data_IF_452160477880
#
_entry.id   IF_452160477880
#
_cell.length_a   1.000
_cell.length_b   1.000
_cell.length_c   1.000
_cell.angle_alpha   90.00
_cell.angle_beta   90.00
_cell.angle_gamma   90.00
#
_symmetry.space_group_name_H-M   'P 1'
#
loop_
_entity.id
_entity.type
_entity.pdbx_description
1 polymer ?
#
# COMPACT_ATOMS: atom_id res chain seq x y z
N UNK A 1 -34.30 -17.47 -27.85
CA UNK A 1 -35.27 -18.80 -27.17
C UNK A 1 -35.83 -17.63 -26.22
N UNK A 2 -37.18 -17.85 -25.78
CA UNK A 2 -38.23 -17.05 -24.87
C UNK A 2 -38.32 -17.73 -23.54
N UNK A 3 -38.08 -17.46 -22.77
CA UNK A 3 -38.58 -18.06 -21.17
C UNK A 3 -39.65 -18.24 -20.74
N UNK A 4 -40.90 -17.56 -21.91
CA UNK A 4 -42.02 -17.43 -21.13
C UNK A 4 -43.24 -18.59 -21.17
N UNK A 5 -43.10 -19.79 -21.28
CA UNK A 5 -43.94 -21.00 -21.64
C UNK A 5 -43.49 -22.02 -20.58
N UNK A 6 -43.75 -21.90 -19.53
CA UNK A 6 -43.87 -22.92 -18.70
C UNK A 6 -45.12 -22.77 -17.93
N UNK A 7 -45.88 -23.64 -17.79
CA UNK A 7 -47.51 -23.89 -17.36
C UNK A 7 -47.43 -24.44 -15.70
N UNK A 8 -46.70 -23.83 -14.83
CA UNK A 8 -46.71 -23.57 -13.48
C UNK A 8 -46.82 -22.44 -12.53
N UNK A 9 -46.54 -21.54 -12.84
CA UNK A 9 -46.73 -20.38 -12.04
C UNK A 9 -47.43 -19.45 -11.92
N UNK A 10 -48.19 -20.19 -10.73
CA UNK A 10 -49.43 -19.05 -10.43
C UNK A 10 -49.16 -17.65 -9.94
N UNK A 11 -49.23 -16.56 -10.51
CA UNK A 11 -50.00 -15.74 -10.29
C UNK A 11 -50.93 -14.97 -8.64
N UNK A 12 -50.60 -14.70 -7.69
CA UNK A 12 -51.10 -14.17 -6.57
C UNK A 12 -50.53 -12.51 -6.86
N UNK A 13 -51.39 -11.70 -7.05
CA UNK A 13 -51.87 -10.55 -7.27
C UNK A 13 -52.59 -10.05 -6.26
N UNK A 14 -52.36 -9.83 -5.40
CA UNK A 14 -53.02 -8.27 -3.72
C UNK A 14 -51.44 -7.61 -3.38
N UNK A 15 -51.58 -6.82 -4.11
CA UNK A 15 -52.53 -5.22 -3.56
C UNK A 15 -52.10 -4.52 -2.74
N UNK A 16 -51.70 -3.36 -2.82
CA UNK A 16 -50.93 -2.30 -2.28
C UNK A 16 -50.60 -1.58 -2.38
N UNK A 17 -50.74 0.03 -3.26
CA UNK A 17 -49.85 1.06 -3.34
C UNK A 17 -48.87 1.58 -2.45
N UNK A 18 -47.99 1.59 -2.92
CA UNK A 18 -47.52 3.60 -2.29
C UNK A 18 -45.85 3.89 -3.03
N UNK A 19 -45.96 4.63 -4.03
CA UNK A 19 -44.76 5.16 -4.05
C UNK A 19 -44.40 6.01 -2.89
N UNK A 20 -43.10 6.28 -2.84
CA UNK A 20 -42.52 6.93 -2.25
C UNK A 20 -41.16 7.33 -3.08
N UNK A 21 -41.44 8.69 -3.68
CA UNK A 21 -39.87 9.25 -3.94
C UNK A 21 -39.17 9.62 -3.38
N UNK A 22 -37.49 9.90 -3.89
CA UNK A 22 -36.77 10.19 -3.49
C UNK A 22 -35.61 9.98 -2.25
N UNK A 23 -34.42 9.63 -2.84
CA UNK A 23 -33.24 10.24 -2.02
C UNK A 23 -32.18 10.19 -2.72
N UNK A 24 -31.70 10.93 -3.82
CA UNK A 24 -30.12 10.97 -4.01
C UNK A 24 -29.22 10.41 -2.67
N UNK A 25 -28.20 9.92 -3.18
CA UNK A 25 -27.17 9.29 -2.07
C UNK A 25 -26.24 11.08 -2.32
N UNK A 26 -26.30 11.87 -1.47
CA UNK A 26 -25.40 12.70 -0.95
C UNK A 26 -23.80 11.74 -1.41
N UNK A 27 -22.99 12.55 -1.86
CA UNK A 27 -21.57 12.12 -1.23
C UNK A 27 -21.29 12.29 0.25
N UNK A 28 -21.36 10.68 0.90
CA UNK A 28 -20.88 11.02 2.19
C UNK A 28 -19.59 11.65 2.66
N UNK A 29 -20.08 13.03 3.20
CA UNK A 29 -18.37 13.83 3.75
C UNK A 29 -17.47 12.61 3.87
N UNK A 30 -15.99 12.79 3.59
CA UNK A 30 -14.63 12.61 3.87
C UNK A 30 -14.42 12.14 5.52
N UNK A 31 -14.68 11.13 6.06
CA UNK A 31 -14.47 10.97 7.43
C UNK A 31 -13.00 11.11 7.31
N UNK A 32 -12.72 12.75 8.05
CA UNK A 32 -11.20 12.79 8.18
C UNK A 32 -10.78 11.63 9.45
N UNK A 33 -9.66 10.84 8.92
CA UNK A 33 -9.57 9.62 9.30
C UNK A 33 -8.74 9.93 10.92
N UNK A 34 -8.96 10.30 12.16
CA UNK A 34 -8.52 10.62 13.11
C UNK A 34 -7.23 9.07 13.70
N UNK A 35 -6.43 8.89 12.92
CA UNK A 35 -5.37 8.42 13.23
C UNK A 35 -3.81 7.70 11.54
N UNK A 36 -3.87 9.56 11.88
CA UNK A 36 -2.71 9.44 10.78
C UNK A 36 -1.18 8.73 11.80
N UNK A 37 -0.91 7.27 11.18
CA UNK A 37 0.20 7.08 11.78
C UNK A 37 1.29 8.39 11.10
N UNK A 38 2.11 8.70 12.55
CA UNK A 38 3.63 9.45 12.10
C UNK A 38 3.94 9.42 11.04
N UNK A 39 4.34 10.27 10.26
CA UNK A 39 5.17 9.96 9.10
C UNK A 39 6.42 9.92 9.09
N UNK A 40 7.77 9.00 8.70
CA UNK A 40 9.02 8.74 9.59
C UNK A 40 10.07 9.64 8.26
N UNK A 41 9.62 9.58 6.64
CA UNK A 41 10.15 10.53 6.02
C UNK A 41 9.41 11.49 5.74
N UNK A 42 9.83 12.60 5.49
CA UNK A 42 9.51 14.20 5.21
C UNK A 42 9.91 14.10 3.84
N UNK A 43 9.58 15.31 2.88
CA UNK A 43 9.80 15.79 1.57
C UNK A 43 11.45 15.30 1.09
N UNK A 44 12.07 16.17 2.38
CA UNK A 44 13.41 16.47 2.40
C UNK A 44 14.25 14.80 2.30
N UNK A 45 14.21 14.32 3.34
CA UNK A 45 14.40 12.46 3.46
C UNK A 45 14.50 12.28 2.20
N UNK A 46 12.75 12.32 1.64
CA UNK A 46 13.24 11.69 0.28
C UNK A 46 13.73 11.91 -0.83
N UNK A 47 14.23 13.27 -0.74
CA UNK A 47 15.27 13.57 -2.40
C UNK A 47 16.46 13.59 -1.81
N UNK A 48 17.03 13.48 -0.64
CA UNK A 48 18.28 12.89 -0.30
C UNK A 48 18.14 11.63 -0.63
N UNK A 49 17.12 10.59 -0.41
CA UNK A 49 17.32 8.64 -0.80
C UNK A 49 17.25 8.50 -2.04
N UNK A 50 16.52 9.73 -2.63
CA UNK A 50 16.33 9.61 -4.30
C UNK A 50 17.96 10.24 -4.90
N UNK A 51 18.25 11.14 -4.70
CA UNK A 51 19.96 11.69 -4.77
C UNK A 51 20.84 11.27 -3.91
N UNK A 52 21.05 10.53 -3.47
CA UNK A 52 21.93 9.28 -2.73
C UNK A 52 23.59 10.11 -3.30
N UNK A 53 24.16 10.51 -1.97
CA UNK A 53 25.79 11.09 -2.28
C UNK A 53 26.12 10.99 -1.14
N UNK A 54 27.59 11.24 -1.14
CA UNK A 54 28.46 11.18 -0.10
C UNK A 54 28.27 12.35 1.28
N UNK A 55 27.49 13.41 0.59
CA UNK A 55 27.09 14.36 1.88
C UNK A 55 25.74 13.77 2.95
N UNK A 56 24.97 12.77 1.64
CA UNK A 56 24.07 12.59 3.13
C UNK A 56 23.55 10.94 3.18
N UNK A 57 24.54 10.35 3.20
CA UNK A 57 25.04 8.86 3.16
C UNK A 57 23.96 8.45 4.47
N UNK A 58 25.00 9.22 5.70
CA UNK A 58 24.84 9.17 7.19
C UNK A 58 23.25 9.37 7.05
N UNK A 59 22.43 10.04 6.81
CA UNK A 59 21.10 10.54 6.54
C UNK A 59 20.00 9.33 6.51
N UNK A 60 21.06 8.44 4.57
CA UNK A 60 20.30 7.57 4.03
C UNK A 60 19.98 6.66 5.07
N UNK A 61 21.25 6.47 5.78
CA UNK A 61 21.42 5.29 6.35
C UNK A 61 20.31 5.34 8.03
N UNK A 62 20.41 6.28 8.49
CA UNK A 62 19.49 7.21 9.46
C UNK A 62 18.21 6.62 9.22
N UNK A 63 17.70 7.20 8.24
CA UNK A 63 16.42 6.89 8.28
C UNK A 63 16.34 5.45 7.79
N UNK A 64 16.38 4.38 6.94
CA UNK A 64 16.46 3.22 6.56
C UNK A 64 16.62 2.18 7.97
N UNK A 65 17.30 2.51 8.80
CA UNK A 65 17.18 2.44 9.94
C UNK A 65 16.03 2.07 10.49
N UNK A 66 15.28 3.84 10.90
CA UNK A 66 14.35 4.41 11.82
C UNK A 66 12.85 3.51 11.04
N UNK A 67 13.16 3.47 9.98
CA UNK A 67 12.11 2.95 9.31
C UNK A 67 11.90 1.16 9.72
N UNK A 68 13.45 0.49 9.63
CA UNK A 68 13.20 -0.59 9.84
C UNK A 68 12.58 -0.72 11.43
N UNK A 69 13.50 -0.24 12.23
CA UNK A 69 12.89 -0.22 13.69
C UNK A 69 11.48 0.28 13.79
N UNK A 70 10.38 0.42 13.07
CA UNK A 70 9.16 1.21 12.94
C UNK A 70 8.52 -0.05 13.03
N UNK A 71 8.99 -0.90 11.33
CA UNK A 71 8.44 -2.09 10.85
C UNK A 71 9.01 -3.26 11.23
N UNK A 72 9.93 -3.42 11.89
CA UNK A 72 10.60 -4.67 12.52
C UNK A 72 9.57 -5.43 13.55
N UNK A 73 10.56 -6.07 14.59
CA UNK A 73 9.71 -6.72 15.85
C UNK A 73 9.37 -6.22 16.60
N UNK A 74 8.65 -5.84 17.60
CA UNK A 74 8.66 -5.36 18.80
C UNK A 74 8.59 -5.88 20.15
N UNK A 75 9.60 -5.92 20.85
CA UNK A 75 9.70 -6.47 22.33
C UNK A 75 9.05 -6.10 23.03
N UNK A 76 8.20 -6.48 23.75
CA UNK A 76 6.87 -6.15 24.95
C UNK A 76 7.20 -7.15 26.17
N UNK A 77 8.33 -6.60 27.20
CA UNK A 77 8.66 -7.47 28.05
C UNK A 77 9.61 -8.82 27.72
N UNK A 78 9.07 -9.87 28.08
CA UNK A 78 9.44 -11.10 27.44
C UNK A 78 8.67 -11.65 26.18
N UNK A 79 8.11 -11.17 25.48
CA UNK A 79 7.18 -11.36 24.04
C UNK A 79 8.05 -10.51 22.95
N UNK A 80 7.98 -11.45 22.08
CA UNK A 80 8.27 -10.42 20.83
C UNK A 80 7.37 -10.66 19.74
N UNK A 81 7.01 -9.47 19.41
CA UNK A 81 5.04 -9.55 19.03
C UNK A 81 5.74 -9.24 16.97
N UNK A 82 6.23 -10.22 16.24
CA UNK A 82 6.28 -10.23 15.06
C UNK A 82 5.65 -9.22 14.42
N UNK A 83 5.78 -7.82 13.66
CA UNK A 83 5.18 -7.34 12.89
C UNK A 83 4.84 -7.79 11.39
N UNK A 84 6.28 -7.38 10.72
CA UNK A 84 6.13 -7.84 8.95
C UNK A 84 7.43 -8.80 9.15
N UNK A 85 6.72 -10.62 8.84
CA UNK A 85 7.87 -11.53 8.79
C UNK A 85 9.01 -11.29 7.38
N UNK A 86 10.24 -11.71 7.61
CA UNK A 86 10.93 -11.02 6.75
C UNK A 86 10.84 -11.77 4.78
N UNK A 87 9.93 -13.11 4.97
CA UNK A 87 9.47 -13.70 3.92
C UNK A 87 8.15 -12.72 3.40
N UNK A 88 7.68 -11.81 3.75
CA UNK A 88 6.74 -10.50 3.19
C UNK A 88 8.03 -9.64 2.62
N UNK A 89 8.48 -8.86 3.18
CA UNK A 89 9.08 -7.94 3.44
C UNK A 89 10.10 -8.56 1.47
N UNK A 90 10.35 -9.87 1.46
CA UNK A 90 11.10 -10.42 0.92
C UNK A 90 10.26 -10.60 -0.27
N UNK A 91 9.11 -10.80 -0.58
CA UNK A 91 8.28 -11.00 -1.29
C UNK A 91 8.17 -9.55 -2.29
N UNK A 92 8.24 -8.62 -1.54
CA UNK A 92 8.15 -7.18 -2.22
C UNK A 92 9.51 -6.72 -2.64
N UNK A 93 10.69 -6.97 -2.00
CA UNK A 93 11.53 -6.70 -2.99
C UNK A 93 12.21 -7.42 -3.89
N UNK A 94 11.90 -9.19 -3.87
CA UNK A 94 11.92 -9.67 -5.31
C UNK A 94 11.20 -9.24 -6.21
N UNK A 95 10.42 -8.89 -5.89
CA UNK A 95 9.72 -8.11 -6.83
C UNK A 95 9.99 -6.89 -7.76
N UNK A 96 10.69 -5.78 -7.16
CA UNK A 96 11.64 -4.98 -7.57
C UNK A 96 13.05 -5.36 -8.25
N UNK A 97 13.38 -6.19 -7.33
CA UNK A 97 14.95 -7.00 -8.28
C UNK A 97 14.58 -7.38 -9.20
N UNK A 98 13.53 -8.09 -9.38
CA UNK A 98 13.21 -8.50 -10.94
C UNK A 98 13.08 -8.10 -11.80
N UNK A 99 12.19 -6.84 -11.52
CA UNK A 99 12.11 -5.59 -12.34
C UNK A 99 13.61 -4.97 -12.79
N UNK A 100 14.08 -4.59 -11.82
CA UNK A 100 15.82 -4.11 -12.17
C UNK A 100 16.47 -4.97 -12.86
N UNK A 101 16.39 -6.21 -12.45
CA UNK A 101 17.21 -7.45 -13.47
C UNK A 101 17.00 -7.62 -14.85
N UNK A 102 15.23 -7.27 -15.36
CA UNK A 102 14.98 -7.78 -16.61
C UNK A 102 15.50 -6.64 -17.43
N UNK A 103 15.98 -5.21 -16.92
CA UNK A 103 16.42 -4.19 -17.84
C UNK A 103 15.48 -3.74 -19.13
N UNK A 104 14.18 -3.96 -18.70
CA UNK A 104 12.61 -3.64 -19.46
C UNK A 104 12.62 -2.06 -19.53
N UNK A 105 12.24 -1.33 -20.80
CA UNK A 105 11.88 -0.49 -20.94
C UNK A 105 10.22 0.18 -19.72
N UNK A 106 9.57 -0.54 -19.91
CA UNK A 106 8.66 -0.37 -18.89
C UNK A 106 8.73 -0.60 -17.42
N UNK A 107 10.13 -0.42 -16.85
CA UNK A 107 10.36 -0.68 -15.47
C UNK A 107 9.75 0.38 -14.65
N UNK A 108 9.35 1.45 -14.73
CA UNK A 108 8.44 2.56 -14.44
C UNK A 108 7.52 1.87 -13.97
N UNK A 109 6.45 1.64 -14.80
CA UNK A 109 5.39 0.96 -14.70
C UNK A 109 5.21 -0.37 -14.20
N UNK A 110 6.15 -1.23 -13.99
CA UNK A 110 6.03 -2.20 -13.20
C UNK A 110 6.30 -1.55 -11.46
N UNK A 111 7.40 -0.67 -11.67
CA UNK A 111 7.55 -0.39 -10.41
C UNK A 111 6.84 0.17 -9.34
N UNK A 112 5.73 0.67 -9.87
CA UNK A 112 4.38 1.37 -9.80
C UNK A 112 3.47 0.72 -9.03
N UNK A 113 3.29 -0.97 -10.07
CA UNK A 113 2.61 -2.00 -9.81
C UNK A 113 2.78 -2.98 -8.22
N UNK A 114 4.18 -1.81 -7.63
CA UNK A 114 4.64 -2.34 -6.44
C UNK A 114 3.26 -2.17 -5.48
N UNK A 115 2.78 -0.46 -5.38
CA UNK A 115 2.14 0.06 -4.81
C UNK A 115 0.22 -0.58 -4.06
N UNK A 116 -0.36 -1.15 -5.68
CA UNK A 116 -1.67 -2.00 -5.38
C UNK A 116 -1.23 -3.45 -4.23
N UNK A 117 0.14 -4.04 -5.27
CA UNK A 117 0.59 -5.28 -3.94
C UNK A 117 0.61 -5.18 -2.59
N UNK A 118 1.82 -4.12 -2.13
CA UNK A 118 1.65 -4.01 -0.66
C UNK A 118 0.21 -3.35 -0.25
N UNK A 119 -0.46 -2.85 -0.63
CA UNK A 119 -2.16 -3.13 -0.15
C UNK A 119 -2.69 -4.09 0.45
N UNK A 120 -2.91 -4.98 -0.67
CA UNK A 120 -3.30 -6.28 -1.32
C UNK A 120 -3.11 -6.98 0.46
N UNK A 121 -1.13 -6.69 0.53
CA UNK A 121 -1.27 -7.57 1.22
C UNK A 121 -1.22 -7.21 3.00
N UNK A 122 -1.75 -5.61 3.00
CA UNK A 122 -1.88 -5.23 4.10
C UNK A 122 -3.57 -5.11 4.82
N UNK A 123 -4.34 -5.12 3.70
CA UNK A 123 -5.60 -5.73 3.78
C UNK A 123 -6.05 -7.17 4.32
N UNK A 124 -5.16 -8.22 4.04
CA UNK A 124 -5.34 -9.25 4.37
C UNK A 124 -4.95 -9.87 6.07
N UNK A 125 -4.27 -8.73 6.69
CA UNK A 125 -3.38 -9.07 7.77
C UNK A 125 -5.65 -8.57 8.70
N UNK A 126 -5.95 -8.87 9.69
CA UNK A 126 -6.85 -8.66 10.62
C UNK A 126 -6.47 -7.12 11.05
N UNK A 127 -7.76 -6.34 10.80
CA UNK A 127 -8.29 -5.02 11.24
C UNK A 127 -7.38 -4.93 12.60
N UNK A 128 -6.43 -3.57 12.87
CA UNK A 128 -5.89 -3.41 14.08
C UNK A 128 -4.97 -4.11 14.50
N UNK A 129 -4.33 -5.70 13.94
CA UNK A 129 -3.23 -6.13 14.30
C UNK A 129 -1.96 -5.30 14.22
N UNK A 130 -1.06 -5.08 15.24
CA UNK A 130 0.13 -4.97 14.63
C UNK A 130 1.29 -5.47 13.37
N UNK A 131 0.88 -6.56 13.22
CA UNK A 131 1.16 -6.48 11.38
C UNK A 131 0.50 -5.92 10.55
N UNK A 132 -0.84 -5.42 10.23
CA UNK A 132 -1.78 -4.90 9.93
C UNK A 132 -1.16 -3.05 10.14
N UNK A 133 -0.91 -2.75 11.12
CA UNK A 133 -0.26 -0.98 11.26
C UNK A 133 1.41 -1.34 10.90
N UNK A 134 1.88 -2.31 10.83
CA UNK A 134 3.28 -1.77 10.38
C UNK A 134 3.21 -2.06 8.77
N UNK A 135 2.46 -2.80 8.12
CA UNK A 135 2.49 -3.22 6.65
C UNK A 135 1.75 -1.83 6.07
N UNK A 136 1.26 -1.01 6.64
CA UNK A 136 -0.05 0.00 6.47
C UNK A 136 1.38 1.30 6.46
N UNK A 137 2.06 1.22 7.30
CA UNK A 137 3.23 2.07 7.79
C UNK A 137 4.42 2.41 6.38
N UNK A 138 4.31 0.69 6.56
CA UNK A 138 5.74 0.56 5.25
C UNK A 138 5.21 0.95 3.96
N UNK A 139 4.05 0.50 3.71
CA UNK A 139 3.97 0.76 2.51
C UNK A 139 3.30 2.24 1.86
N UNK A 140 3.27 3.24 3.23
CA UNK A 140 3.15 4.54 2.91
C UNK A 140 4.15 5.28 2.66
N UNK A 141 5.23 5.10 2.95
CA UNK A 141 7.08 5.24 3.31
C UNK A 141 7.33 5.16 1.97
N UNK A 142 7.08 3.72 1.46
CA UNK A 142 7.45 3.16 -0.07
C UNK A 142 6.77 3.91 -0.70
N UNK A 143 5.17 4.26 -0.40
CA UNK A 143 4.51 4.90 -1.79
C UNK A 143 4.75 6.29 -1.68
N UNK A 144 5.35 7.23 -0.52
CA UNK A 144 5.92 8.60 -0.75
C UNK A 144 7.33 9.10 -1.86
N UNK A 145 8.03 7.81 -1.75
CA UNK A 145 9.64 7.74 -2.26
C UNK A 145 8.76 7.04 -3.46
N UNK A 146 8.29 5.95 -4.46
CA UNK A 146 7.40 5.64 -5.25
C UNK A 146 6.95 7.20 -6.22
N UNK A 147 6.53 8.25 -5.31
CA UNK A 147 5.68 9.29 -6.00
C UNK A 147 6.83 10.45 -6.71
N UNK A 148 7.81 10.03 -5.68
CA UNK A 148 8.63 10.89 -6.13
C UNK A 148 10.08 10.21 -7.60
N UNK A 149 10.07 9.20 -7.54
CA UNK A 149 10.66 8.36 -8.66
C UNK A 149 10.42 9.35 -9.94
N UNK A 150 11.65 9.60 -10.54
CA UNK A 150 11.21 10.31 -11.99
C UNK A 150 11.38 8.70 -13.20
N UNK A 151 10.41 8.49 -13.44
CA UNK A 151 10.66 7.55 -14.73
C UNK A 151 11.46 7.60 -15.85
N UNK A 152 12.19 8.96 -15.91
CA UNK A 152 13.28 9.45 -16.94
C UNK A 152 14.67 9.43 -16.47
N UNK A 153 14.94 9.18 -15.00
CA UNK A 153 15.96 8.95 -14.23
C UNK A 153 16.20 7.66 -13.47
N UNK A 154 17.10 6.66 -14.04
CA UNK A 154 17.01 5.24 -13.79
C UNK A 154 17.87 5.34 -12.41
N UNK A 155 19.07 6.27 -11.75
CA UNK A 155 19.41 6.07 -10.68
C UNK A 155 18.54 6.52 -9.23
N UNK A 156 17.65 7.16 -9.40
CA UNK A 156 16.44 7.27 -8.55
C UNK A 156 16.01 5.82 -8.70
N UNK A 157 15.39 4.82 -9.43
CA UNK A 157 14.98 3.60 -9.24
C UNK A 157 16.62 2.68 -8.70
N UNK A 158 17.93 2.61 -8.82
CA UNK A 158 18.77 2.04 -8.53
C UNK A 158 18.97 2.86 -6.75
N UNK A 159 18.97 4.19 -6.78
CA UNK A 159 18.82 4.86 -5.27
C UNK A 159 17.73 3.78 -4.19
N UNK A 160 16.59 3.80 -4.70
CA UNK A 160 15.38 3.50 -3.92
C UNK A 160 15.46 1.91 -3.98
N UNK A 161 16.16 1.24 -4.15
CA UNK A 161 16.66 -0.27 -4.26
C UNK A 161 17.68 -0.61 -3.55
N UNK A 162 18.65 0.43 -3.07
CA UNK A 162 19.67 0.49 -2.30
C UNK A 162 18.71 0.76 -0.37
N UNK A 163 17.93 1.64 -0.55
CA UNK A 163 17.20 1.77 0.60
C UNK A 163 15.86 0.75 0.72
N UNK A 164 15.57 0.51 0.23
CA UNK A 164 14.54 -0.94 -0.05
C UNK A 164 15.40 -2.24 0.43
#
# INVERSE_FOLDING_TARGET
MNWKNHPNVKFKNKGGNIMKTQKDPKPKNQTKNQNEMPSILNDKDIDNILNLSSENVNLFIEKAKLLAEQIGDKIEGRKRIERISSSKLRNFYDYAVQIKESKRSDWYLKLMLLKPKMVYNASKEPEKSDRRKALELFNREIDKILNKIDKNNKSHFDNFMKFF
#
